data_IF_632122792871
#
_entry.id   IF_632122792871
#
_cell.length_a   1.000
_cell.length_b   1.000
_cell.length_c   1.000
_cell.angle_alpha   90.00
_cell.angle_beta   90.00
_cell.angle_gamma   90.00
#
_symmetry.space_group_name_H-M   'P 1'
#
loop_
_entity.id
_entity.type
_entity.pdbx_description
1 polymer ?
#
# COMPACT_ATOMS: atom_id res chain seq x y z
N UNK A 1 -11.65 0.71 -13.27
CA UNK A 1 -11.05 0.81 -11.60
C UNK A 1 -10.27 -0.31 -11.20
N UNK A 2 -9.10 -0.33 -10.63
CA UNK A 2 -8.21 -1.32 -10.26
C UNK A 2 -8.42 -1.12 -9.20
N UNK A 3 -7.75 -2.08 -8.09
CA UNK A 3 -7.74 -2.68 -6.71
C UNK A 3 -6.17 -3.00 -6.68
N UNK A 4 -5.47 -2.40 -5.51
CA UNK A 4 -4.21 -2.53 -5.29
C UNK A 4 -4.54 -3.18 -3.33
N UNK A 5 -2.69 -3.51 -3.30
CA UNK A 5 -2.48 -3.49 -1.78
C UNK A 5 -1.30 -3.19 -1.12
N UNK A 6 -1.52 -2.25 -0.61
CA UNK A 6 -0.43 -1.59 0.17
C UNK A 6 0.24 -1.68 1.76
N UNK A 7 1.26 -2.15 1.55
CA UNK A 7 2.26 -2.34 3.03
C UNK A 7 2.43 -1.34 3.95
N UNK A 8 2.07 -1.06 5.27
CA UNK A 8 2.85 -0.78 6.09
C UNK A 8 3.17 -0.87 7.64
N UNK A 9 4.21 -0.26 7.61
CA UNK A 9 4.48 -1.16 9.45
C UNK A 9 3.16 -0.59 10.22
N UNK A 10 2.84 -1.03 11.28
CA UNK A 10 1.64 -0.48 11.89
C UNK A 10 2.62 0.82 13.40
N UNK A 11 4.02 0.41 13.34
CA UNK A 11 4.61 0.95 14.39
C UNK A 11 5.16 2.52 14.02
N UNK A 12 5.07 2.49 12.42
CA UNK A 12 5.41 3.89 11.80
C UNK A 12 4.32 4.18 11.37
N UNK A 13 3.44 3.71 10.58
CA UNK A 13 1.71 4.53 10.13
C UNK A 13 0.94 3.26 9.95
N UNK A 14 -0.05 3.62 11.30
CA UNK A 14 -1.07 2.43 11.18
C UNK A 14 -2.68 3.11 10.11
N UNK A 15 -3.20 1.92 9.62
CA UNK A 15 -4.64 2.44 9.69
C UNK A 15 -5.73 3.25 10.74
N UNK A 16 -5.24 3.14 11.51
CA UNK A 16 -5.84 4.04 12.42
C UNK A 16 -4.52 5.54 12.44
N UNK A 17 -4.19 5.45 12.46
CA UNK A 17 -3.30 6.43 12.13
C UNK A 17 -3.84 7.30 10.56
N UNK A 18 -3.95 6.09 10.02
CA UNK A 18 -4.65 7.34 8.48
C UNK A 18 -6.16 7.46 8.43
N UNK A 19 -6.86 6.96 9.73
CA UNK A 19 -8.50 7.36 10.13
C UNK A 19 -8.25 8.67 10.62
N UNK A 20 -7.54 8.81 11.38
CA UNK A 20 -6.77 10.20 12.49
C UNK A 20 -6.28 11.19 11.70
N UNK A 21 -6.04 11.23 10.07
CA UNK A 21 -4.93 12.21 10.10
C UNK A 21 -6.32 13.37 9.58
N UNK A 22 -5.89 14.31 9.21
CA UNK A 22 -6.38 15.82 8.86
C UNK A 22 -7.10 14.82 6.97
N UNK A 23 -8.51 15.28 7.08
CA UNK A 23 -9.62 14.50 5.85
C UNK A 23 -9.10 13.28 5.42
N UNK A 24 -8.63 12.41 6.95
CA UNK A 24 -8.34 10.72 6.39
C UNK A 24 -7.37 10.73 5.39
N UNK A 25 -6.43 11.71 4.74
CA UNK A 25 -6.17 11.39 3.86
C UNK A 25 -4.19 11.18 3.98
N UNK A 26 -3.24 10.81 3.27
CA UNK A 26 -1.81 10.82 3.66
C UNK A 26 -1.06 10.37 2.06
N UNK A 27 -0.16 11.08 2.10
CA UNK A 27 0.92 11.07 1.47
C UNK A 27 1.54 9.66 1.53
N UNK A 28 1.51 8.28 0.72
CA UNK A 28 2.20 7.30 0.84
C UNK A 28 3.35 7.75 -0.06
N UNK A 29 4.37 8.12 1.00
CA UNK A 29 5.96 8.04 0.55
C UNK A 29 6.49 7.22 1.02
N UNK A 30 7.94 6.95 0.54
CA UNK A 30 9.16 6.09 1.13
C UNK A 30 9.03 4.55 0.33
N UNK A 31 8.41 4.73 -0.97
CA UNK A 31 8.42 3.31 -1.87
C UNK A 31 9.93 3.53 -2.44
N UNK A 32 10.73 2.81 -2.20
CA UNK A 32 11.74 2.65 -2.87
C UNK A 32 12.17 1.13 -3.87
N UNK A 33 11.13 1.02 -4.34
CA UNK A 33 11.48 -0.59 -5.26
C UNK A 33 10.72 0.37 -6.85
N UNK A 34 11.48 -0.02 -7.40
CA UNK A 34 11.43 0.47 -8.84
C UNK A 34 10.21 -0.45 -9.41
N UNK A 35 9.79 -1.29 -9.46
CA UNK A 35 8.53 -2.20 -9.93
C UNK A 35 7.56 -1.57 -9.27
N UNK A 36 7.17 -1.02 -7.56
CA UNK A 36 6.32 -1.00 -7.10
C UNK A 36 6.13 0.82 -7.31
N UNK A 37 7.24 1.32 -7.58
CA UNK A 37 7.29 2.50 -8.15
C UNK A 37 6.56 3.05 -9.31
N UNK A 38 6.78 1.99 -10.41
CA UNK A 38 6.30 2.28 -11.36
C UNK A 38 4.63 1.80 -11.43
N UNK A 39 3.98 1.50 -10.61
CA UNK A 39 2.50 0.94 -10.59
C UNK A 39 2.36 2.45 -10.04
N UNK A 40 2.90 3.06 -9.04
CA UNK A 40 2.42 4.19 -8.03
C UNK A 40 2.38 5.37 -9.60
N UNK A 41 2.93 5.50 -9.91
CA UNK A 41 3.67 6.40 -11.18
C UNK A 41 2.48 5.98 -12.37
N UNK A 42 2.63 4.81 -12.65
CA UNK A 42 2.03 4.00 -14.11
C UNK A 42 0.59 3.99 -13.84
N UNK A 43 0.25 3.26 -13.25
CA UNK A 43 -1.21 2.39 -12.92
C UNK A 43 -2.23 2.93 -12.18
N UNK A 44 -1.63 3.39 -11.00
CA UNK A 44 -2.95 4.03 -10.07
C UNK A 44 -3.89 4.70 -10.95
N UNK A 45 -4.65 4.66 -10.57
CA UNK A 45 -5.84 6.22 -10.79
C UNK A 45 -7.01 5.87 -9.62
N UNK A 46 -7.01 7.24 -9.71
CA UNK A 46 -8.06 8.25 -8.49
C UNK A 46 -9.38 7.33 -8.80
N UNK A 47 -9.60 7.21 -6.87
CA UNK A 47 -10.78 6.15 -7.36
C UNK A 47 -10.24 4.80 -6.84
N UNK A 48 -9.44 4.81 -7.23
CA UNK A 48 -9.14 2.65 -6.87
C UNK A 48 -8.85 2.49 -5.38
N UNK A 49 -9.50 1.68 -5.12
CA UNK A 49 -9.27 0.94 -3.79
C UNK A 49 -7.96 0.12 -3.91
N UNK A 50 -7.57 0.18 -2.34
CA UNK A 50 -6.37 -0.12 -1.58
C UNK A 50 -6.76 -1.07 -0.70
N UNK A 51 -6.41 -2.25 -0.07
CA UNK A 51 -6.22 -2.85 1.16
C UNK A 51 -4.88 -2.92 2.10
N UNK A 52 -5.33 -1.96 2.89
CA UNK A 52 -4.37 -1.63 3.67
C UNK A 52 -3.76 -2.51 4.81
N UNK A 53 -2.79 -3.01 4.72
CA UNK A 53 -2.05 -3.94 4.55
C UNK A 53 -1.03 -3.81 6.41
N UNK A 54 -0.94 -4.51 7.11
CA UNK A 54 0.00 -4.52 8.42
C UNK A 54 1.28 -5.35 8.18
N UNK A 55 2.58 -5.01 8.04
CA UNK A 55 3.67 -5.58 7.65
C UNK A 55 4.55 -5.59 8.95
N UNK A 56 5.06 -6.89 8.94
CA UNK A 56 6.79 -6.45 10.06
C UNK A 56 5.89 -6.42 11.36
N UNK A 57 5.22 -7.01 12.20
CA UNK A 57 4.31 -6.98 13.19
C UNK A 57 3.81 -8.27 13.37
N UNK A 58 3.33 -7.80 15.00
CA UNK A 58 2.88 -9.66 15.54
C UNK A 58 1.87 -10.59 15.05
N UNK A 59 0.81 -9.44 14.11
CA UNK A 59 0.18 -9.98 13.13
C UNK A 59 0.00 -9.81 11.74
N UNK A 60 0.82 -9.98 11.12
CA UNK A 60 0.64 -9.54 9.56
C UNK A 60 -0.73 -9.53 8.69
N UNK A 61 -1.29 -8.63 8.32
CA UNK A 61 -2.58 -8.87 7.80
C UNK A 61 -3.22 -7.37 7.01
N UNK A 62 -4.35 -7.95 6.46
CA UNK A 62 -5.22 -6.80 5.90
C UNK A 62 -6.05 -6.26 6.92
N UNK A 63 -6.22 -4.91 7.25
CA UNK A 63 -6.56 -4.39 8.56
C UNK A 63 -7.61 -3.43 8.40
N UNK A 64 -7.99 -3.04 6.82
CA UNK A 64 -8.73 -1.68 5.72
C UNK A 64 -8.99 -1.59 4.88
N UNK A 65 -9.51 -0.81 4.26
CA UNK A 65 -9.85 -0.14 2.82
C UNK A 65 -9.48 1.04 2.78
N UNK A 66 -8.41 1.80 1.62
CA UNK A 66 -8.43 3.20 1.42
C UNK A 66 -9.06 3.34 0.21
N UNK A 67 -8.51 4.09 -0.51
CA UNK A 67 -8.78 4.89 -1.83
C UNK A 67 -8.03 5.85 -2.18
N UNK A 68 -7.39 5.49 -3.36
CA UNK A 68 -6.79 6.98 -4.46
C UNK A 68 -6.94 8.04 -4.22
N UNK A 69 -6.58 9.33 -3.90
CA UNK A 69 -7.31 10.33 -3.97
C UNK A 69 -6.50 11.32 -4.77
N UNK A 70 -5.29 11.38 -4.93
CA UNK A 70 -4.20 11.94 -5.39
C UNK A 70 -3.05 11.12 -6.40
N UNK A 71 -3.17 11.09 -7.64
CA UNK A 71 -2.12 10.64 -8.88
C UNK A 71 -0.82 10.97 -8.04
N UNK A 72 0.43 10.36 -8.49
CA UNK A 72 1.67 10.29 -8.32
C UNK A 72 2.16 11.55 -8.65
N UNK A 73 3.04 12.07 -7.06
CA UNK A 73 4.08 13.19 -7.73
C UNK A 73 4.84 12.99 -6.79
N UNK A 74 6.52 13.66 -6.76
CA UNK A 74 7.75 13.19 -6.49
C UNK A 74 7.93 13.61 -5.28
N UNK A 75 8.39 12.31 -4.55
CA UNK A 75 8.02 12.44 -3.12
C UNK A 75 9.26 13.11 -2.68
N UNK A 76 9.27 14.15 -2.10
CA UNK A 76 9.85 14.86 -1.35
C UNK A 76 11.14 14.26 -0.68
N UNK A 77 10.60 12.80 0.46
CA UNK A 77 11.66 12.55 1.31
C UNK A 77 12.90 12.47 0.84
N UNK A 78 12.84 11.71 -0.78
CA UNK A 78 14.32 11.39 -1.28
C UNK A 78 15.22 12.36 -1.58
N UNK A 79 14.94 13.92 -1.30
CA UNK A 79 15.28 14.72 -1.48
C UNK A 79 16.25 16.18 0.18
N UNK A 80 15.43 14.89 1.03
CA UNK A 80 15.57 16.08 2.33
C UNK A 80 16.94 14.59 3.17
N UNK A 81 18.14 14.86 3.04
CA UNK A 81 19.42 14.51 3.91
C UNK A 81 19.22 13.50 5.28
N UNK A 82 18.57 14.57 6.21
CA UNK A 82 17.79 14.58 7.13
C UNK A 82 16.89 12.61 7.36
N UNK A 83 16.45 12.41 5.83
CA UNK A 83 15.18 11.33 6.17
C UNK A 83 15.82 10.33 6.06
N UNK A 84 15.05 9.51 6.45
CA UNK A 84 15.77 7.88 6.24
C UNK A 84 15.26 6.90 4.84
N UNK A 85 14.42 7.76 4.50
CA UNK A 85 14.18 7.40 3.14
C UNK A 85 15.15 8.12 1.50
N UNK A 86 16.11 8.98 2.55
CA UNK A 86 17.27 9.99 1.45
C UNK A 86 17.30 8.96 0.23
N UNK A 87 17.36 9.57 -0.84
CA UNK A 87 18.16 8.88 -2.22
C UNK A 87 18.81 10.04 -2.72
N UNK A 88 20.30 10.22 -2.73
CA UNK A 88 21.26 11.62 -3.02
C UNK A 88 21.17 11.13 -4.56
N UNK A 89 21.08 9.93 -5.21
CA UNK A 89 20.87 9.84 -6.55
C UNK A 89 19.72 10.73 -7.43
N UNK A 90 18.76 10.20 -6.83
CA UNK A 90 17.48 11.18 -7.05
C UNK A 90 17.45 12.52 -7.13
N UNK A 91 17.06 13.53 -8.06
CA UNK A 91 17.62 14.71 -8.67
C UNK A 91 15.89 15.74 -8.60
N UNK A 92 15.89 17.06 -8.31
CA UNK A 92 14.90 17.80 -8.10
C UNK A 92 14.45 17.81 -9.78
N UNK A 93 15.22 17.46 -10.57
CA UNK A 93 14.76 18.25 -12.51
C UNK A 93 14.57 16.38 -12.89
N UNK A 94 15.25 15.20 -12.41
CA UNK A 94 14.50 13.83 -12.86
C UNK A 94 14.25 13.26 -11.53
N UNK A 95 13.22 13.60 -10.77
CA UNK A 95 12.79 12.38 -9.48
C UNK A 95 12.82 11.03 -10.09
N UNK A 96 13.48 10.14 -9.38
CA UNK A 96 12.86 8.99 -9.27
C UNK A 96 11.84 8.18 -8.62
N UNK A 97 11.52 8.82 -7.16
CA UNK A 97 10.58 8.15 -6.80
C UNK A 97 9.30 9.03 -6.42
N UNK A 98 8.21 8.43 -6.02
CA UNK A 98 7.12 8.98 -6.71
C UNK A 98 6.01 8.77 -5.22
N UNK A 99 4.75 9.04 -5.13
CA UNK A 99 3.85 8.80 -4.32
C UNK A 99 2.76 9.53 -4.29
N UNK A 100 1.73 8.48 -4.09
CA UNK A 100 0.04 8.93 -3.95
C UNK A 100 -0.32 9.58 -2.25
N UNK A 101 -1.53 10.40 -2.36
CA UNK A 101 -2.31 10.07 -1.81
C UNK A 101 -3.13 9.03 -1.64
N UNK A 102 -3.66 8.71 -0.05
CA UNK A 102 -4.47 7.63 0.27
C UNK A 102 -5.62 8.01 0.96
N UNK A 103 -6.53 7.85 0.99
CA UNK A 103 -8.03 8.75 2.02
C UNK A 103 -8.52 7.25 2.77
N UNK A 104 -8.78 7.37 3.94
CA UNK A 104 -9.46 6.25 4.62
C UNK A 104 -11.00 5.98 3.96
N UNK A 105 -10.98 4.66 4.12
CA UNK A 105 -12.14 4.22 3.46
C UNK A 105 -13.19 3.48 4.47
N UNK A 106 -12.28 2.27 5.39
CA UNK A 106 -13.36 2.10 6.42
C UNK A 106 -11.93 0.99 6.86
N UNK A 107 -12.37 0.94 8.19
CA UNK A 107 -11.31 -0.72 8.80
C UNK A 107 -12.25 -2.06 8.16
N UNK A 108 -11.38 -3.07 8.28
CA UNK A 108 -12.54 -4.27 8.44
C UNK A 108 -13.23 -4.80 9.57
N UNK A 109 -13.94 -5.66 9.53
CA UNK A 109 -14.70 -6.44 10.78
C UNK A 109 -13.69 -7.06 11.64
N UNK A 110 -12.72 -7.21 10.98
CA UNK A 110 -11.70 -8.49 11.59
C UNK A 110 -10.04 -7.90 10.94
N UNK A 111 -9.42 -8.12 11.53
CA UNK A 111 -7.66 -8.29 10.43
C UNK A 111 -7.91 -9.79 9.76
N UNK A 112 -7.65 -10.22 8.83
CA UNK A 112 -7.26 -11.53 8.13
C UNK A 112 -6.02 -11.18 8.10
N UNK A 113 -5.51 -12.49 8.60
CA UNK A 113 -3.87 -12.25 8.99
C UNK A 113 -3.73 -13.19 7.74
N UNK A 114 -2.11 -12.90 7.68
CA UNK A 114 -1.67 -13.39 6.56
C UNK A 114 -1.02 -15.12 6.51
N UNK A 115 -1.75 -15.67 7.72
CA UNK A 115 -1.55 -16.91 7.81
C UNK A 115 -2.63 -17.71 6.87
N UNK A 116 -4.09 -16.97 7.30
CA UNK A 116 -5.01 -17.23 7.04
C UNK A 116 -5.08 -16.88 5.31
N UNK A 117 -4.44 -15.81 4.76
CA UNK A 117 -4.74 -15.87 3.70
C UNK A 117 -3.72 -16.56 2.63
N UNK A 118 -2.61 -16.98 3.14
CA UNK A 118 -1.84 -17.93 2.40
C UNK A 118 -2.62 -19.59 2.36
N UNK A 119 -3.69 -19.77 3.79
CA UNK A 119 -4.53 -21.13 3.73
C UNK A 119 -5.50 -21.05 2.20
N UNK A 120 -5.82 -20.08 1.68
CA UNK A 120 -6.69 -19.89 0.82
C UNK A 120 -6.56 -20.08 -0.48
N UNK A 121 -6.92 -21.36 -1.12
CA UNK A 121 -6.63 -22.11 -2.30
C UNK A 121 -6.63 -20.74 -3.42
N UNK A 122 -8.11 -20.34 -3.51
CA UNK A 122 -8.18 -19.10 -4.45
C UNK A 122 -7.64 -17.80 -4.50
N UNK A 123 -6.47 -17.78 -3.52
CA UNK A 123 -5.61 -16.67 -3.76
C UNK A 123 -4.19 -17.06 -3.85
N UNK A 124 -4.31 -18.19 -4.65
CA UNK A 124 -2.79 -18.32 -5.37
C UNK A 124 -1.91 -17.31 -6.27
N UNK A 125 -2.95 -17.15 -7.04
CA UNK A 125 -2.71 -16.29 -7.82
C UNK A 125 -2.50 -14.58 -7.39
N UNK A 126 -2.50 -14.27 -6.15
CA UNK A 126 -2.36 -12.77 -5.42
C UNK A 126 -0.43 -13.35 -5.05
N UNK A 127 -0.10 -11.89 -5.62
CA UNK A 127 1.21 -11.81 -5.11
C UNK A 127 1.71 -11.60 -3.86
N UNK A 128 1.37 -10.86 -3.17
CA UNK A 128 1.26 -11.51 -1.44
C UNK A 128 1.54 -12.76 -0.80
N UNK A 129 0.99 -13.54 -1.35
CA UNK A 129 1.19 -14.99 -0.26
C UNK A 129 2.01 -16.23 -1.21
N UNK A 130 2.41 -15.40 -2.13
CA UNK A 130 4.03 -15.55 -3.10
C UNK A 130 4.99 -15.96 -2.10
N UNK A 131 5.37 -17.25 -2.11
CA UNK A 131 6.63 -17.40 -1.26
C UNK A 131 7.96 -16.52 -2.13
N UNK A 132 8.77 -15.37 -0.83
CA UNK A 132 9.71 -14.40 -1.91
C UNK A 132 8.96 -13.33 -2.29
N UNK A 133 7.89 -13.29 -1.88
CA UNK A 133 7.00 -11.50 -2.59
C UNK A 133 7.87 -10.68 -1.26
N UNK A 134 8.25 -9.64 -1.83
CA UNK A 134 9.01 -8.14 -1.42
C UNK A 134 8.59 -6.82 -1.35
N UNK A 135 6.99 -7.28 -2.57
CA UNK A 135 6.59 -6.30 -3.51
C UNK A 135 5.45 -5.41 -1.87
N UNK A 136 5.77 -4.21 -1.73
CA UNK A 136 4.96 -3.00 -0.57
C UNK A 136 3.99 -2.40 -0.92
N UNK A 137 3.51 -2.50 -2.89
CA UNK A 137 2.96 -2.02 -3.55
C UNK A 137 2.32 -3.54 -4.52
N UNK A 138 1.43 -3.88 -4.70
CA UNK A 138 0.82 -4.88 -5.71
C UNK A 138 -0.59 -4.97 -6.36
N UNK A 139 -0.47 -5.42 -7.61
CA UNK A 139 -2.41 -5.17 -7.87
C UNK A 139 -3.12 -6.36 -7.29
N UNK A 140 -4.43 -6.09 -7.00
CA UNK A 140 -4.87 -7.27 -6.69
C UNK A 140 -6.13 -7.35 -7.81
N UNK A 141 -6.60 -8.75 -8.65
CA UNK A 141 -7.75 -8.77 -9.36
C UNK A 141 -9.15 -9.19 -8.64
N UNK A 142 -10.17 -8.00 -9.13
CA UNK A 142 -11.07 -7.74 -8.99
C UNK A 142 -11.90 -9.38 -8.28
N UNK A 143 -11.86 -10.31 -8.94
CA UNK A 143 -12.37 -11.69 -7.96
C UNK A 143 -11.29 -11.89 -6.67
N UNK A 144 -10.57 -11.86 -6.89
CA UNK A 144 -9.93 -11.91 -5.67
C UNK A 144 -9.74 -10.55 -4.50
N UNK A 145 -10.20 -9.57 -4.91
CA UNK A 145 -10.78 -8.30 -3.66
C UNK A 145 -11.43 -8.89 -3.19
N UNK A 146 -12.81 -9.52 -4.17
CA UNK A 146 -14.35 -9.94 -3.60
C UNK A 146 -14.22 -10.75 -2.72
N UNK A 147 -13.15 -11.73 -3.25
CA UNK A 147 -12.75 -12.82 -2.35
C UNK A 147 -12.57 -12.54 -1.37
N UNK A 148 -12.08 -11.79 -0.90
CA UNK A 148 -10.99 -11.60 0.33
C UNK A 148 -11.99 -10.48 1.03
N UNK A 149 -12.63 -9.76 0.95
CA UNK A 149 -14.02 -9.31 1.50
C UNK A 149 -15.08 -10.39 2.44
N UNK A 150 -15.03 -11.45 1.37
CA UNK A 150 -15.88 -12.19 2.06
C UNK A 150 -15.33 -13.15 3.16
N UNK A 151 -13.91 -12.65 3.46
CA UNK A 151 -13.81 -13.49 4.69
C UNK A 151 -13.72 -12.64 5.90
N UNK A 152 -13.83 -11.34 5.78
CA UNK A 152 -13.86 -10.73 7.14
C UNK A 152 -15.61 -10.71 7.84
#
# INVERSE_FOLDING_TARGET
MNYWLMKSEPGEFSIDDLANRPAQTEAWDGVRNYQARNMLRDQMQTGDLVFFYHSNCETPGIVGIARIVRLAYPDPTAFDPEHKHFDPLSKLDNPRWFMVDVQFVRKLKRIIPLVELKAQQELEGLALVRRGNRLSVMPVEETLWHFILSLE
#
